data_IF_566422571081
#
_entry.id   IF_566422571081
#
_cell.length_a   1.000
_cell.length_b   1.000
_cell.length_c   1.000
_cell.angle_alpha   90.00
_cell.angle_beta   90.00
_cell.angle_gamma   90.00
#
_symmetry.space_group_name_H-M   'P 1'
#
loop_
_entity.id
_entity.type
_entity.pdbx_description
1 polymer ?
#
# COMPACT_ATOMS: atom_id res chain seq x y z
N UNK A 1 4.01 21.25 26.38
CA UNK A 1 3.17 21.93 26.10
C UNK A 1 3.14 21.92 24.84
N UNK A 2 1.89 21.49 23.96
CA UNK A 2 1.48 20.87 22.73
C UNK A 2 1.21 22.29 22.30
N UNK A 3 1.20 22.69 20.99
CA UNK A 3 0.70 23.86 20.73
C UNK A 3 -0.50 23.77 19.81
N UNK A 4 -1.01 25.18 20.15
CA UNK A 4 -2.30 25.32 19.45
C UNK A 4 -2.52 24.80 18.12
N UNK A 5 -1.37 25.05 16.83
CA UNK A 5 -1.59 24.48 15.74
C UNK A 5 -1.65 22.92 15.82
N UNK A 6 -0.23 22.36 16.87
CA UNK A 6 -0.24 21.06 16.69
C UNK A 6 -1.60 20.10 16.71
N UNK A 7 -2.62 21.22 18.04
CA UNK A 7 -3.66 20.02 18.24
C UNK A 7 -5.07 20.16 16.83
N UNK A 8 -4.56 21.13 16.38
CA UNK A 8 -5.71 21.75 15.36
C UNK A 8 -5.16 20.83 13.89
N UNK A 9 -3.83 20.87 14.10
CA UNK A 9 -3.20 19.77 12.41
C UNK A 9 -3.60 18.47 13.04
N UNK A 10 -3.75 17.57 13.98
CA UNK A 10 -4.12 16.89 14.51
C UNK A 10 -5.40 16.47 14.57
N UNK A 11 -6.31 17.42 14.72
CA UNK A 11 -7.94 17.10 14.79
C UNK A 11 -8.31 16.91 13.23
N UNK A 12 -7.81 17.89 12.49
CA UNK A 12 -7.89 18.13 10.64
C UNK A 12 -7.46 16.39 10.54
N UNK A 13 -6.35 15.83 10.46
CA UNK A 13 -6.16 14.62 10.39
C UNK A 13 -7.14 13.31 10.46
N UNK A 14 -7.70 13.53 11.48
CA UNK A 14 -8.78 12.92 12.15
C UNK A 14 -9.73 13.28 11.58
N UNK A 15 -10.22 14.05 11.44
CA UNK A 15 -11.25 14.33 10.08
C UNK A 15 -11.24 13.93 8.95
N UNK A 16 -9.98 14.02 8.14
CA UNK A 16 -9.79 13.49 7.20
C UNK A 16 -9.79 11.91 7.43
N UNK A 17 -8.82 11.42 8.28
CA UNK A 17 -8.66 9.66 8.34
C UNK A 17 -10.77 9.57 8.24
N UNK A 18 -10.98 9.98 9.31
CA UNK A 18 -12.51 9.55 9.37
C UNK A 18 -13.30 10.03 7.75
N UNK A 19 -13.25 10.33 6.78
CA UNK A 19 -13.94 10.57 5.89
C UNK A 19 -12.93 9.49 4.48
N UNK A 20 -12.02 9.69 4.95
CA UNK A 20 -10.84 8.22 4.04
C UNK A 20 -11.79 6.89 4.57
N UNK A 21 -12.20 6.74 5.61
CA UNK A 21 -12.97 5.46 6.17
C UNK A 21 -14.03 5.64 5.55
N UNK A 22 -14.75 6.21 5.93
CA UNK A 22 -16.34 6.13 5.62
C UNK A 22 -16.28 6.03 3.88
N UNK A 23 -15.53 6.31 2.81
CA UNK A 23 -15.13 6.30 1.61
C UNK A 23 -14.61 5.06 1.18
N UNK A 24 -13.85 4.46 2.12
CA UNK A 24 -12.91 3.60 1.10
C UNK A 24 -12.83 2.66 0.30
N UNK A 25 -13.89 2.04 0.31
CA UNK A 25 -14.96 1.49 -0.21
C UNK A 25 -14.94 1.89 -1.71
N UNK A 26 -15.73 3.16 -1.73
CA UNK A 26 -15.33 3.64 -3.01
C UNK A 26 -14.44 3.96 -3.63
N UNK A 27 -12.95 4.23 -3.13
CA UNK A 27 -11.68 4.61 -3.74
C UNK A 27 -11.42 3.49 -3.73
N UNK A 28 -11.19 2.15 -3.17
CA UNK A 28 -10.83 1.03 -3.45
C UNK A 28 -11.05 0.51 -4.52
N UNK A 29 -12.23 0.29 -4.83
CA UNK A 29 -13.20 -0.02 -6.35
C UNK A 29 -12.36 0.79 -7.29
N UNK A 30 -12.32 1.91 -7.68
CA UNK A 30 -11.47 3.35 -8.39
C UNK A 30 -10.25 3.00 -8.87
N UNK A 31 -10.23 2.41 -10.48
CA UNK A 31 -8.85 1.90 -10.56
C UNK A 31 -7.98 3.03 -10.75
N UNK A 32 -8.53 4.38 -11.11
CA UNK A 32 -7.95 6.07 -10.82
C UNK A 32 -6.66 6.03 -9.96
N UNK A 33 -6.18 5.43 -9.09
CA UNK A 33 -5.01 5.22 -8.03
C UNK A 33 -4.04 4.24 -8.86
N UNK A 34 -3.94 3.57 -9.80
CA UNK A 34 -3.30 2.08 -10.40
C UNK A 34 -2.38 3.32 -11.04
N UNK A 35 -3.07 4.00 -11.77
CA UNK A 35 -2.47 5.32 -13.21
C UNK A 35 -1.36 6.07 -12.65
N UNK A 36 -1.51 7.09 -11.66
CA UNK A 36 -0.60 7.70 -10.97
C UNK A 36 0.58 7.15 -10.52
N UNK A 37 1.73 6.73 -11.55
CA UNK A 37 2.90 6.25 -11.52
C UNK A 37 3.99 7.66 -10.21
N UNK A 38 4.78 6.89 -9.64
CA UNK A 38 5.78 7.74 -8.89
C UNK A 38 5.56 8.68 -7.82
N UNK A 39 4.42 8.79 -7.71
CA UNK A 39 4.14 9.52 -6.29
C UNK A 39 4.05 8.82 -4.74
N UNK A 40 4.61 8.88 -4.12
CA UNK A 40 4.33 8.59 -3.14
C UNK A 40 3.02 8.74 -2.22
N UNK A 41 2.42 10.22 -2.80
CA UNK A 41 1.26 10.66 -2.18
C UNK A 41 -0.03 10.79 -3.23
N UNK A 42 -1.33 9.97 -3.14
CA UNK A 42 -2.34 10.09 -3.79
C UNK A 42 -3.08 11.58 -3.09
N UNK A 43 -3.75 12.07 -4.07
CA UNK A 43 -4.61 13.15 -4.12
C UNK A 43 -6.48 12.59 -4.04
N UNK A 44 -7.09 12.45 -3.13
CA UNK A 44 -8.30 12.23 -2.91
C UNK A 44 -9.38 13.64 -2.96
N UNK A 45 -10.19 13.22 -3.39
CA UNK A 45 -11.36 14.70 -3.71
C UNK A 45 -12.08 14.31 -2.31
N UNK A 46 -12.11 15.50 -1.72
CA UNK A 46 -12.78 15.51 -0.13
C UNK A 46 -13.98 16.60 -0.60
N UNK A 47 -15.14 15.58 -0.12
CA UNK A 47 -16.30 16.90 -0.11
C UNK A 47 -16.08 17.63 0.78
N UNK A 48 -16.50 18.84 0.62
CA UNK A 48 -16.92 20.26 1.34
C UNK A 48 -17.04 19.49 2.77
N UNK A 49 -16.14 20.16 3.35
CA UNK A 49 -16.20 20.30 5.07
C UNK A 49 -16.89 21.32 5.13
N UNK A 50 -18.30 21.66 6.05
CA UNK A 50 -19.07 22.49 6.47
C UNK A 50 -18.17 22.43 7.84
N UNK A 51 -17.71 23.83 7.85
CA UNK A 51 -16.89 24.69 8.86
C UNK A 51 -17.81 25.25 9.80
N UNK A 52 -18.79 24.79 10.78
CA UNK A 52 -19.78 25.29 11.35
C UNK A 52 -18.94 27.16 11.59
N UNK A 53 -19.49 27.94 10.83
CA UNK A 53 -19.28 29.62 11.23
C UNK A 53 -19.75 29.95 12.41
N UNK A 54 -19.62 29.95 13.33
CA UNK A 54 -20.14 30.71 14.06
C UNK A 54 -20.48 32.02 14.30
N UNK A 55 -21.35 32.63 13.82
CA UNK A 55 -22.00 34.12 13.47
C UNK A 55 -22.02 34.56 14.73
N UNK A 56 -21.43 34.87 15.17
CA UNK A 56 -21.61 36.46 16.87
C UNK A 56 -22.78 36.69 16.30
N UNK A 57 -23.59 36.73 16.47
CA UNK A 57 -25.23 37.29 16.00
C UNK A 57 -25.10 38.49 17.40
N UNK A 58 -24.92 39.73 16.53
CA UNK A 58 -25.43 41.06 17.10
C UNK A 58 -26.28 40.76 18.01
N UNK A 59 -26.57 40.78 19.32
CA UNK A 59 -27.86 40.33 20.14
C UNK A 59 -28.54 42.00 20.51
N UNK A 60 -29.37 42.72 19.24
CA UNK A 60 -30.74 43.63 19.15
C UNK A 60 -31.11 43.21 19.18
N UNK A 61 -31.75 42.95 20.72
CA UNK A 61 -33.15 42.59 21.42
C UNK A 61 -34.75 42.23 19.95
N UNK A 62 -35.30 41.34 20.26
CA UNK A 62 -36.05 40.71 20.36
C UNK A 62 -36.54 39.60 20.44
N UNK A 63 -37.74 39.37 21.20
CA UNK A 63 -38.35 38.30 22.18
C UNK A 63 -38.44 37.10 21.70
N UNK A 64 -38.20 36.35 22.53
CA UNK A 64 -38.49 34.92 22.72
C UNK A 64 -39.92 34.75 22.31
N UNK A 65 -40.28 34.05 21.09
CA UNK A 65 -41.73 34.03 21.21
C UNK A 65 -41.74 32.17 21.21
N UNK A 66 -42.79 32.63 22.81
CA UNK A 66 -43.25 31.59 23.19
C UNK A 66 -44.42 30.76 21.86
N UNK A 67 -43.91 29.32 21.48
CA UNK A 67 -44.93 28.65 20.39
C UNK A 67 -45.51 27.46 21.27
N UNK A 68 -46.28 27.07 21.40
CA UNK A 68 -47.56 26.48 22.02
C UNK A 68 -47.02 24.97 20.87
N UNK A 69 -45.74 24.13 21.71
CA UNK A 69 -45.33 22.94 20.97
C UNK A 69 -45.16 22.01 22.05
N UNK A 70 -45.41 20.88 21.76
CA UNK A 70 -45.51 19.94 23.23
C UNK A 70 -43.55 19.56 22.70
N UNK A 71 -42.91 18.86 24.06
CA UNK A 71 -41.81 18.36 23.51
C UNK A 71 -41.17 17.27 22.84
N UNK A 72 -40.97 17.06 21.53
CA UNK A 72 -40.66 16.19 20.88
C UNK A 72 -40.78 16.08 19.68
N UNK A 73 -41.51 17.76 19.30
CA UNK A 73 -42.04 17.83 17.68
C UNK A 73 -41.02 18.29 17.28
N UNK A 74 -40.45 17.72 15.71
CA UNK A 74 -39.22 18.23 14.87
C UNK A 74 -39.90 19.36 14.41
N UNK A 75 -38.65 20.48 14.44
CA UNK A 75 -38.81 21.77 13.98
C UNK A 75 -38.95 21.67 12.32
N UNK A 76 -39.62 21.88 11.59
CA UNK A 76 -39.51 22.68 10.41
C UNK A 76 -39.22 21.53 8.99
N UNK A 77 -39.54 20.64 8.88
CA UNK A 77 -39.43 20.70 6.84
C UNK A 77 -40.05 21.19 6.78
N UNK A 78 -39.13 22.05 5.54
CA UNK A 78 -39.31 22.80 4.64
C UNK A 78 -39.58 21.97 3.45
N UNK A 79 -41.36 21.87 2.98
CA UNK A 79 -41.53 21.35 1.64
C UNK A 79 -40.94 22.22 0.80
N UNK A 80 -39.87 21.98 0.01
CA UNK A 80 -39.59 22.31 -1.48
C UNK A 80 -39.87 22.14 -2.57
N UNK A 81 -41.18 22.46 -3.41
CA UNK A 81 -41.33 22.06 -4.38
C UNK A 81 -40.39 21.97 -5.60
N UNK A 82 -40.35 21.34 -6.34
CA UNK A 82 -39.32 20.67 -7.40
C UNK A 82 -40.15 21.72 -8.18
N UNK A 83 -39.33 22.70 -8.86
CA UNK A 83 -39.17 23.62 -10.64
C UNK A 83 -38.28 23.26 -11.34
N UNK A 84 -38.75 22.56 -11.96
CA UNK A 84 -37.23 22.29 -13.19
C UNK A 84 -37.40 23.90 -14.16
N UNK A 85 -35.94 23.04 -14.06
CA UNK A 85 -35.31 24.75 -14.70
C UNK A 85 -34.70 25.99 -15.21
N UNK A 86 -33.55 26.00 -13.94
CA UNK A 86 -33.09 27.22 -14.00
C UNK A 86 -31.84 27.16 -13.57
N UNK A 87 -30.53 27.25 -14.42
CA UNK A 87 -29.37 27.31 -14.01
C UNK A 87 -28.66 28.11 -12.69
N UNK A 88 -28.78 27.48 -11.68
CA UNK A 88 -28.54 28.04 -10.41
C UNK A 88 -27.20 28.04 -10.63
N UNK A 89 -26.62 29.94 -10.43
CA UNK A 89 -24.98 30.50 -10.09
C UNK A 89 -24.70 29.87 -8.52
N UNK A 90 -24.72 29.11 -8.24
CA UNK A 90 -23.95 28.29 -7.37
C UNK A 90 -22.57 27.74 -7.43
N UNK A 91 -21.91 28.69 -7.02
CA UNK A 91 -20.09 27.95 -6.78
C UNK A 91 -20.45 26.68 -6.62
N UNK A 92 -19.90 26.01 -7.69
CA UNK A 92 -19.87 24.45 -7.81
C UNK A 92 -19.01 23.86 -7.13
N UNK A 93 -19.67 22.67 -5.89
CA UNK A 93 -18.87 22.61 -5.03
C UNK A 93 -17.34 22.39 -5.30
N UNK A 94 -16.32 23.18 -4.87
CA UNK A 94 -14.85 22.80 -5.12
C UNK A 94 -14.12 21.48 -4.21
N UNK A 95 -14.53 20.71 -4.85
CA UNK A 95 -13.55 19.93 -3.92
C UNK A 95 -12.48 19.99 -3.58
N UNK A 96 -12.03 19.74 -1.90
CA UNK A 96 -10.75 19.63 -1.67
C UNK A 96 -10.30 18.75 -1.75
N UNK A 97 -9.26 18.78 -2.67
CA UNK A 97 -8.27 17.55 -3.17
C UNK A 97 -7.01 17.70 -1.34
N UNK A 98 -6.82 16.37 -0.94
CA UNK A 98 -6.35 16.58 0.57
C UNK A 98 -5.10 15.40 -0.36
N UNK A 99 -3.85 15.35 0.19
CA UNK A 99 -2.65 13.92 0.03
C UNK A 99 -2.68 13.57 0.72
N UNK A 100 -2.80 12.36 0.58
CA UNK A 100 -2.56 11.21 1.50
C UNK A 100 -1.23 10.17 1.13
N UNK A 101 -0.70 9.67 2.11
CA UNK A 101 0.48 8.87 1.46
C UNK A 101 -0.04 7.29 1.25
N UNK A 102 0.92 6.69 0.51
CA UNK A 102 -0.01 4.74 0.31
C UNK A 102 0.17 4.42 1.57
N UNK A 103 1.44 4.97 2.03
CA UNK A 103 1.71 4.14 3.17
C UNK A 103 0.22 4.56 4.82
N UNK A 104 -0.23 5.57 4.73
CA UNK A 104 -1.26 6.09 5.51
C UNK A 104 -2.45 5.21 5.11
N UNK A 105 -2.59 5.13 3.69
CA UNK A 105 -4.05 4.72 3.38
C UNK A 105 -4.21 2.91 3.57
N UNK A 106 -3.20 2.27 3.39
CA UNK A 106 -2.74 1.07 3.81
C UNK A 106 -3.24 0.94 5.45
N UNK A 107 -2.86 1.74 6.04
CA UNK A 107 -3.39 1.64 7.44
C UNK A 107 -4.16 1.65 7.78
N UNK A 108 -4.99 2.79 6.98
CA UNK A 108 -7.00 3.07 7.31
C UNK A 108 -7.20 2.06 6.84
N UNK A 109 -6.85 0.95 5.77
CA UNK A 109 -7.61 0.09 5.25
C UNK A 109 -7.41 -1.05 6.12
N UNK A 110 -5.74 -1.57 6.56
CA UNK A 110 -6.17 -2.33 7.37
C UNK A 110 -6.59 -2.45 9.18
N UNK A 111 -6.79 -1.08 9.39
CA UNK A 111 -7.74 -0.94 10.55
C UNK A 111 -9.10 -1.51 9.97
N UNK A 112 -9.72 -0.81 9.08
CA UNK A 112 -11.06 -0.87 8.04
C UNK A 112 -11.63 -2.16 8.14
N UNK A 113 -10.37 -3.61 7.77
CA UNK A 113 -10.71 -4.43 7.21
C UNK A 113 -10.29 -5.42 8.66
N UNK A 114 -9.64 -4.89 9.93
CA UNK A 114 -9.14 -5.46 10.91
C UNK A 114 -7.98 -6.53 10.87
N UNK A 115 -7.09 -6.20 9.93
CA UNK A 115 -6.04 -6.94 9.72
C UNK A 115 -5.22 -7.55 9.93
N UNK A 116 -4.79 -8.53 10.60
CA UNK A 116 -3.63 -8.89 11.40
C UNK A 116 -2.09 -7.85 10.86
N UNK A 117 -1.48 -8.28 12.09
CA UNK A 117 0.10 -7.70 11.67
C UNK A 117 0.79 -8.85 10.83
N UNK A 118 1.34 -8.35 10.23
CA UNK A 118 2.07 -10.19 9.38
C UNK A 118 3.35 -10.14 10.65
N UNK A 119 3.54 -10.92 11.19
CA UNK A 119 4.47 -11.78 11.67
C UNK A 119 5.32 -12.54 10.35
N UNK A 120 6.95 -12.13 10.18
CA UNK A 120 7.95 -12.65 8.88
C UNK A 120 8.14 -13.96 9.63
N UNK A 121 7.47 -14.74 8.84
CA UNK A 121 8.50 -16.08 9.09
C UNK A 121 9.72 -16.20 8.26
N UNK A 122 10.58 -16.55 8.92
CA UNK A 122 11.74 -16.64 8.39
C UNK A 122 13.12 -16.28 9.44
N UNK A 123 14.33 -16.29 9.03
CA UNK A 123 15.54 -16.08 10.19
C UNK A 123 15.54 -14.71 9.83
N UNK A 124 15.86 -13.69 11.03
CA UNK A 124 16.00 -12.99 10.92
C UNK A 124 17.38 -12.16 10.42
N UNK A 125 17.79 -12.83 9.71
CA UNK A 125 19.44 -13.19 9.42
C UNK A 125 19.80 -12.97 8.08
N UNK A 126 19.15 -12.09 7.31
CA UNK A 126 19.86 -11.51 5.97
C UNK A 126 20.58 -10.01 6.47
N UNK A 127 21.62 -9.98 6.73
CA UNK A 127 21.82 -8.99 7.26
C UNK A 127 22.84 -7.96 6.37
N UNK A 128 21.81 -6.96 6.01
CA UNK A 128 22.03 -5.65 5.31
C UNK A 128 22.69 -4.90 5.75
N UNK A 129 23.96 -5.11 5.32
CA UNK A 129 25.05 -3.86 5.82
C UNK A 129 24.64 -2.72 5.61
N UNK A 130 24.34 -1.92 6.41
CA UNK A 130 24.26 -0.68 5.72
C UNK A 130 25.58 0.30 6.91
N UNK A 131 25.93 1.01 5.36
CA UNK A 131 27.24 1.98 6.61
C UNK A 131 26.49 3.38 6.69
N UNK A 132 26.65 3.94 7.82
CA UNK A 132 26.08 4.67 8.81
C UNK A 132 26.80 5.82 9.09
N UNK A 133 27.38 7.11 8.60
CA UNK A 133 27.94 7.97 9.16
C UNK A 133 27.76 8.34 10.66
N UNK A 134 28.48 7.73 11.91
CA UNK A 134 27.83 7.78 12.97
C UNK A 134 28.94 8.60 14.05
N UNK A 135 29.89 9.11 13.16
CA UNK A 135 30.95 10.00 14.16
C UNK A 135 32.12 10.73 13.53
N UNK A 136 33.16 11.45 13.72
CA UNK A 136 34.17 12.20 13.35
C UNK A 136 35.59 11.51 14.31
N UNK A 137 36.25 10.78 13.46
CA UNK A 137 37.52 10.57 13.74
C UNK A 137 38.77 11.51 13.81
N UNK A 138 39.57 11.36 13.91
CA UNK A 138 40.81 12.20 13.87
C UNK A 138 41.95 11.65 13.06
N UNK A 139 41.50 10.81 12.67
CA UNK A 139 42.80 9.89 11.60
C UNK A 139 41.26 9.15 10.43
N UNK A 140 41.41 9.24 8.76
CA UNK A 140 41.49 8.78 7.77
C UNK A 140 41.40 9.10 6.57
N UNK A 141 41.05 8.76 5.64
CA UNK A 141 41.55 8.77 4.39
C UNK A 141 40.87 10.53 3.99
N UNK A 142 41.78 11.09 3.29
CA UNK A 142 41.35 12.53 3.07
C UNK A 142 39.86 12.64 2.21
N UNK A 143 39.50 11.67 1.45
CA UNK A 143 38.59 11.62 0.77
C UNK A 143 37.18 12.02 1.78
N UNK A 144 37.32 11.61 2.97
CA UNK A 144 36.44 11.66 3.85
C UNK A 144 36.56 12.56 4.87
N UNK A 145 37.29 13.44 4.63
CA UNK A 145 37.62 15.02 5.73
C UNK A 145 36.42 15.64 5.93
N UNK A 146 36.00 15.88 7.08
CA UNK A 146 35.39 16.37 7.29
C UNK A 146 35.28 17.87 7.84
N UNK A 147 35.59 18.84 6.38
CA UNK A 147 35.84 20.50 6.33
C UNK A 147 35.63 21.09 7.63
N UNK A 148 33.82 21.35 7.46
CA UNK A 148 33.47 22.25 8.87
C UNK A 148 33.96 21.68 10.23
N UNK A 149 34.05 20.67 10.35
CA UNK A 149 34.52 20.27 11.94
C UNK A 149 35.92 20.65 12.30
N UNK A 150 36.77 20.47 10.89
CA UNK A 150 38.35 20.18 10.44
C UNK A 150 38.39 22.17 10.66
N UNK A 151 37.99 22.71 9.99
CA UNK A 151 37.84 24.10 10.41
C UNK A 151 37.02 24.39 11.86
N UNK A 152 36.54 24.41 12.28
CA UNK A 152 35.87 24.84 13.72
C UNK A 152 36.51 24.40 14.69
N UNK A 153 37.48 23.49 14.37
CA UNK A 153 38.45 22.95 15.64
C UNK A 153 40.00 24.06 15.43
N UNK A 154 40.14 24.09 14.37
CA UNK A 154 41.38 25.34 13.53
C UNK A 154 40.72 26.41 14.77
N UNK A 155 39.64 26.99 14.10
CA UNK A 155 39.60 28.17 15.10
C UNK A 155 39.29 28.21 16.55
N UNK A 156 38.75 27.34 17.54
CA UNK A 156 38.67 27.33 18.22
C UNK A 156 40.60 27.10 18.79
N UNK A 157 41.05 26.56 18.71
CA UNK A 157 42.74 26.56 18.59
C UNK A 157 43.40 27.76 18.60
N UNK A 158 43.33 28.56 17.37
CA UNK A 158 43.16 29.93 17.55
C UNK A 158 43.08 30.99 18.37
N UNK A 159 41.91 30.64 18.79
CA UNK A 159 41.38 31.66 19.77
C UNK A 159 42.02 31.31 21.04
N UNK A 160 41.99 30.03 21.49
CA UNK A 160 42.49 29.55 22.52
C UNK A 160 43.99 29.84 22.65
N UNK A 161 44.99 30.23 21.55
CA UNK A 161 46.17 30.40 21.47
C UNK A 161 46.57 31.76 21.69
N UNK A 162 45.67 32.71 21.28
CA UNK A 162 45.06 34.28 20.97
C UNK A 162 45.81 34.49 19.86
N UNK A 163 45.77 33.69 18.77
CA UNK A 163 46.67 33.68 17.58
C UNK A 163 45.41 34.21 16.34
N UNK A 164 43.95 34.26 16.65
CA UNK A 164 43.17 34.58 15.60
C UNK A 164 43.07 36.26 16.22
N UNK A 165 43.06 36.35 14.54
CA UNK A 165 42.70 38.26 14.72
C UNK A 165 41.18 38.36 13.54
N UNK A 166 40.15 39.01 14.21
CA UNK A 166 38.93 39.20 13.77
C UNK A 166 39.01 40.16 12.87
N UNK A 167 40.15 40.86 12.38
CA UNK A 167 40.27 42.21 11.65
C UNK A 167 40.85 41.30 10.26
N UNK A 168 41.38 40.03 10.13
CA UNK A 168 42.00 39.67 9.64
C UNK A 168 41.22 38.27 9.49
N UNK A 169 40.43 37.45 9.21
CA UNK A 169 40.29 36.01 9.90
C UNK A 169 40.27 35.15 8.64
N UNK A 170 42.13 34.70 8.98
CA UNK A 170 42.63 33.43 8.72
C UNK A 170 42.66 32.14 9.23
N UNK A 171 41.79 31.55 9.26
CA UNK A 171 42.30 30.22 9.43
C UNK A 171 42.88 29.10 8.98
N UNK A 172 44.06 28.71 10.02
CA UNK A 172 45.02 28.06 8.98
C UNK A 172 44.57 26.01 9.79
N UNK A 173 44.31 25.31 9.77
CA UNK A 173 44.10 23.91 9.81
C UNK A 173 45.75 23.74 9.99
N UNK A 174 45.62 22.71 11.24
CA UNK A 174 47.11 22.02 11.56
C UNK A 174 46.33 20.56 11.47
N UNK A 175 47.12 19.56 11.29
CA UNK A 175 47.02 18.51 11.42
C UNK A 175 46.56 17.59 12.47
N UNK A 176 46.78 18.36 13.51
CA UNK A 176 45.66 18.06 15.09
C UNK A 176 43.82 17.97 14.83
N UNK A 177 43.80 19.32 14.29
CA UNK A 177 42.52 19.72 13.78
C UNK A 177 41.81 19.07 12.51
N UNK A 178 42.57 17.81 12.44
CA UNK A 178 41.24 16.95 11.03
C UNK A 178 40.85 16.91 11.67
N UNK A 179 39.46 16.61 10.85
CA UNK A 179 38.27 15.60 11.18
C UNK A 179 37.95 14.90 10.34
N UNK A 180 37.54 13.51 10.33
CA UNK A 180 37.16 12.72 9.42
C UNK A 180 35.82 12.26 9.71
N UNK A 181 35.21 11.76 8.76
CA UNK A 181 33.41 11.26 8.71
C UNK A 181 34.22 9.43 9.09
N UNK A 182 33.73 9.00 9.89
CA UNK A 182 33.43 7.69 10.28
C UNK A 182 32.13 7.05 10.44
N UNK A 183 32.11 5.67 9.72
CA UNK A 183 31.07 5.10 9.55
C UNK A 183 30.92 3.67 10.23
N UNK A 184 30.30 3.17 10.84
CA UNK A 184 29.94 2.40 11.81
C UNK A 184 28.79 0.90 10.68
N UNK A 185 29.72 -0.06 10.34
CA UNK A 185 28.78 -1.20 9.69
C UNK A 185 27.86 -1.76 10.83
N UNK A 186 26.44 -1.39 10.78
CA UNK A 186 25.14 -2.20 11.58
C UNK A 186 24.80 -3.01 10.69
N UNK A 187 24.58 -4.17 11.11
CA UNK A 187 23.84 -5.24 10.36
C UNK A 187 22.41 -4.90 10.85
N UNK A 188 21.29 -4.34 10.01
CA UNK A 188 19.73 -4.51 9.82
C UNK A 188 19.50 -6.03 9.24
N UNK A 189 19.11 -6.36 10.41
CA UNK A 189 18.18 -7.81 10.35
C UNK A 189 16.92 -6.93 9.44
N UNK A 190 16.81 -7.57 7.92
CA UNK A 190 16.16 -7.22 6.63
C UNK A 190 15.15 -8.67 6.57
N UNK A 191 13.95 -8.43 6.78
CA UNK A 191 12.87 -9.74 6.50
C UNK A 191 12.64 -9.71 5.07
N UNK A 192 12.89 -10.27 4.08
CA UNK A 192 12.73 -10.52 2.56
C UNK A 192 11.25 -10.87 3.05
N UNK A 193 10.81 -10.52 1.75
CA UNK A 193 9.26 -11.03 0.98
C UNK A 193 9.29 -10.81 -0.12
N UNK A 194 8.34 -11.87 -0.79
CA UNK A 194 8.42 -12.01 -2.54
C UNK A 194 6.49 -11.82 -2.41
N UNK A 195 6.24 -11.57 -3.15
CA UNK A 195 4.93 -11.21 -3.70
C UNK A 195 4.87 -11.82 -5.23
N UNK A 196 4.29 -12.73 -5.35
CA UNK A 196 3.85 -13.22 -6.75
C UNK A 196 2.52 -13.34 -7.24
N UNK A 197 2.16 -12.88 -8.17
CA UNK A 197 1.22 -12.30 -8.70
C UNK A 197 0.94 -13.11 -9.94
N UNK A 198 -0.03 -14.35 -9.94
CA UNK A 198 -0.69 -14.92 -11.47
C UNK A 198 -1.83 -14.30 -11.70
N UNK A 199 -2.19 -13.13 -13.17
CA UNK A 199 -3.46 -13.41 -13.58
C UNK A 199 -3.60 -13.90 -15.26
N UNK A 200 -4.30 -14.91 -14.73
CA UNK A 200 -5.34 -15.14 -16.43
C UNK A 200 -5.81 -13.62 -17.32
N UNK A 201 -5.14 -13.84 -18.68
CA UNK A 201 -5.14 -13.01 -19.53
C UNK A 201 -6.30 -14.11 -20.85
N UNK A 202 -6.39 -14.91 -20.18
CA UNK A 202 -7.27 -15.66 -21.49
C UNK A 202 -8.36 -14.76 -21.94
N UNK A 203 -9.39 -15.52 -22.88
CA UNK A 203 -10.01 -14.76 -23.47
C UNK A 203 -11.42 -14.46 -23.11
N UNK A 204 -11.40 -15.40 -22.22
CA UNK A 204 -13.25 -15.12 -21.19
C UNK A 204 -12.77 -13.89 -19.87
N UNK A 205 -11.54 -13.79 -19.99
CA UNK A 205 -11.08 -12.75 -18.84
C UNK A 205 -11.09 -11.55 -19.78
N UNK A 206 -12.39 -10.64 -19.68
CA UNK A 206 -12.71 -9.42 -20.08
C UNK A 206 -11.68 -8.08 -19.70
N UNK A 207 -11.77 -6.95 -19.97
CA UNK A 207 -11.29 -5.82 -19.86
C UNK A 207 -11.58 -5.26 -18.15
N UNK A 208 -12.84 -5.58 -17.90
CA UNK A 208 -13.36 -5.56 -16.27
C UNK A 208 -12.69 -6.51 -15.29
N UNK A 209 -12.32 -7.84 -15.68
CA UNK A 209 -11.70 -8.87 -14.63
C UNK A 209 -10.53 -8.38 -15.00
N UNK A 210 -9.84 -8.38 -15.61
CA UNK A 210 -8.60 -7.90 -15.43
C UNK A 210 -8.47 -6.77 -14.73
N UNK A 211 -9.28 -5.36 -14.80
CA UNK A 211 -9.18 -4.33 -14.06
C UNK A 211 -9.05 -4.64 -12.47
N UNK A 212 -10.46 -5.46 -12.52
CA UNK A 212 -10.35 -6.14 -10.86
C UNK A 212 -9.20 -6.50 -10.39
N UNK A 213 -8.43 -7.34 -11.40
CA UNK A 213 -7.32 -8.15 -10.37
C UNK A 213 -6.13 -7.18 -10.55
N UNK A 214 -5.96 -5.88 -11.46
CA UNK A 214 -5.11 -4.82 -11.04
C UNK A 214 -5.21 -4.17 -9.50
N UNK A 215 -6.63 -3.73 -9.77
CA UNK A 215 -7.13 -2.82 -8.96
C UNK A 215 -6.98 -3.70 -7.01
N UNK A 216 -6.89 -4.90 -7.18
CA UNK A 216 -6.91 -6.18 -5.88
C UNK A 216 -5.67 -6.24 -5.89
N UNK A 217 -4.37 -6.64 -7.10
CA UNK A 217 -3.34 -6.62 -6.65
C UNK A 217 -2.44 -5.48 -6.23
N UNK A 218 -3.05 -4.28 -6.92
CA UNK A 218 -2.13 -3.24 -6.29
C UNK A 218 -2.60 -2.89 -4.76
N UNK A 219 -3.97 -2.91 -4.18
CA UNK A 219 -3.65 -3.08 -2.97
C UNK A 219 -3.25 -3.73 -2.09
N UNK A 220 -2.66 -5.33 -2.29
CA UNK A 220 -2.44 -6.36 -2.16
C UNK A 220 -0.96 -5.79 -1.43
N UNK A 221 -0.23 -5.48 -2.54
CA UNK A 221 0.71 -4.81 -2.54
C UNK A 221 1.43 -4.15 -1.41
N UNK A 222 0.25 -2.84 -1.88
CA UNK A 222 0.12 -1.52 -1.04
C UNK A 222 -0.03 -2.20 0.21
N UNK A 223 -0.72 -3.01 0.90
CA UNK A 223 -0.66 -3.75 1.95
C UNK A 223 0.47 -4.39 2.67
N UNK A 224 1.32 -5.37 1.85
CA UNK A 224 1.89 -5.66 2.32
C UNK A 224 3.78 -5.26 2.26
N UNK A 225 3.72 -4.31 1.56
CA UNK A 225 4.93 -3.20 1.68
C UNK A 225 4.58 -1.93 2.96
N UNK A 226 3.37 -1.77 3.50
CA UNK A 226 3.58 -1.23 4.87
C UNK A 226 4.26 -2.27 6.15
N UNK A 227 3.95 -3.29 6.06
CA UNK A 227 4.45 -4.59 6.36
C UNK A 227 5.37 -4.76 6.89
N UNK A 228 6.15 -5.51 5.51
CA UNK A 228 7.82 -5.15 5.15
C UNK A 228 8.65 -4.65 4.60
N UNK A 229 9.84 -4.11 5.31
CA UNK A 229 10.99 -3.10 4.51
C UNK A 229 11.44 -3.84 3.58
N UNK A 230 11.20 -4.58 2.82
CA UNK A 230 12.13 -5.26 1.72
C UNK A 230 11.53 -6.45 0.75
N UNK A 231 10.32 -5.61 0.39
CA UNK A 231 9.20 -6.48 -0.51
C UNK A 231 10.31 -6.32 -2.17
N UNK A 232 9.96 -7.73 -3.04
CA UNK A 232 10.07 -7.79 -4.28
C UNK A 232 8.93 -8.08 -4.49
N UNK A 233 7.88 -7.74 -5.31
CA UNK A 233 7.01 -8.34 -6.27
C UNK A 233 7.26 -8.82 -7.69
N UNK A 234 7.05 -9.81 -8.26
CA UNK A 234 7.07 -10.56 -9.58
C UNK A 234 5.56 -11.12 -10.01
N UNK A 235 5.33 -10.83 -11.27
CA UNK A 235 4.35 -10.65 -12.09
C UNK A 235 4.30 -12.01 -12.98
N UNK A 236 3.11 -12.54 -13.50
CA UNK A 236 3.25 -13.61 -14.23
C UNK A 236 2.12 -13.50 -14.76
N UNK A 237 1.82 -13.97 -16.27
CA UNK A 237 0.37 -14.03 -16.84
C UNK A 237 0.67 -15.28 -17.41
N UNK A 238 -0.54 -15.97 -17.29
CA UNK A 238 -0.86 -16.65 -18.92
C UNK A 238 -1.88 -17.03 -19.14
N UNK A 239 -2.04 -17.90 -20.65
CA UNK A 239 -2.72 -17.77 -21.10
C UNK A 239 -3.08 -19.46 -21.44
N UNK A 240 -2.78 -20.04 -22.83
CA UNK A 240 -2.23 -21.43 -22.88
C UNK A 240 -0.64 -21.70 -22.19
N UNK A 241 0.11 -20.81 -22.30
CA UNK A 241 1.47 -20.60 -21.77
C UNK A 241 1.45 -19.81 -20.68
N UNK A 242 2.60 -20.05 -19.68
CA UNK A 242 2.63 -18.67 -18.52
C UNK A 242 4.54 -18.27 -18.92
N UNK A 243 4.15 -16.75 -18.25
CA UNK A 243 5.87 -15.96 -18.58
C UNK A 243 5.69 -15.12 -17.67
N UNK A 244 6.77 -14.78 -17.01
CA UNK A 244 7.15 -13.73 -16.05
C UNK A 244 7.20 -12.39 -17.27
N UNK A 245 6.77 -11.49 -16.72
CA UNK A 245 6.78 -10.03 -17.08
C UNK A 245 6.60 -8.88 -16.08
N UNK A 246 7.24 -7.68 -16.89
CA UNK A 246 7.44 -6.83 -15.83
C UNK A 246 6.11 -5.97 -15.53
N UNK A 247 6.40 -5.01 -14.08
CA UNK A 247 5.04 -4.67 -13.78
C UNK A 247 4.19 -4.14 -14.80
N UNK A 248 4.70 -3.22 -15.77
CA UNK A 248 3.99 -2.35 -16.60
C UNK A 248 3.04 -2.87 -17.51
N UNK A 249 3.97 -4.15 -17.86
CA UNK A 249 2.79 -5.41 -18.60
C UNK A 249 2.19 -5.53 -18.36
N UNK A 250 1.77 -6.36 -16.60
CA UNK A 250 0.99 -6.31 -15.99
C UNK A 250 -0.10 -5.94 -15.97
N UNK A 251 0.15 -4.98 -15.37
CA UNK A 251 -0.78 -3.64 -15.48
C UNK A 251 -1.61 -3.08 -16.85
N UNK A 252 -0.95 -3.41 -18.02
CA UNK A 252 -1.46 -2.98 -19.30
C UNK A 252 -1.82 -3.92 -19.99
N UNK A 253 -1.59 -5.10 -20.32
CA UNK A 253 -1.93 -6.12 -20.97
C UNK A 253 -3.45 -6.42 -21.46
N UNK A 254 -3.58 -6.42 -22.56
CA UNK A 254 -5.32 -6.73 -23.51
C UNK A 254 -5.01 -8.42 -23.93
N UNK A 255 -3.58 -8.66 -24.14
CA UNK A 255 -3.95 -10.26 -24.67
C UNK A 255 -5.46 -11.24 -24.12
N UNK A 256 -5.46 -11.91 -24.91
CA UNK A 256 -6.12 -13.23 -25.04
C UNK A 256 -5.84 -14.18 -25.98
N UNK A 257 -6.13 -15.46 -25.04
CA UNK A 257 -5.59 -17.07 -25.42
C UNK A 257 -6.58 -17.80 -24.77
N UNK A 258 -6.44 -18.99 -24.87
CA UNK A 258 -6.74 -20.35 -24.30
C UNK A 258 -6.22 -19.92 -22.93
N UNK A 259 -6.65 -20.66 -21.90
CA UNK A 259 -6.58 -20.88 -20.43
C UNK A 259 -6.18 -22.55 -20.51
N UNK A 260 -4.74 -22.32 -19.87
CA UNK A 260 -3.65 -23.57 -18.92
C UNK A 260 -3.44 -23.11 -17.70
N UNK A 261 -4.09 -23.21 -16.33
CA UNK A 261 -4.04 -22.92 -15.51
C UNK A 261 -2.31 -23.74 -14.59
N UNK A 262 -2.47 -24.77 -15.07
CA UNK A 262 -1.00 -25.44 -14.87
C UNK A 262 0.32 -24.83 -14.71
N UNK A 263 0.04 -23.91 -16.58
CA UNK A 263 1.47 -23.59 -16.80
C UNK A 263 1.80 -22.12 -15.73
N UNK A 264 0.97 -21.56 -15.41
CA UNK A 264 1.25 -20.27 -14.03
C UNK A 264 1.85 -20.98 -13.06
N UNK A 265 1.02 -22.50 -12.38
CA UNK A 265 1.75 -23.03 -11.49
C UNK A 265 3.11 -23.56 -11.68
N UNK A 266 3.85 -24.21 -12.67
CA UNK A 266 4.67 -24.30 -13.00
C UNK A 266 5.98 -23.22 -13.09
N UNK A 267 5.22 -22.21 -13.26
CA UNK A 267 5.81 -21.15 -14.16
C UNK A 267 6.62 -20.49 -12.46
N UNK A 268 5.24 -20.36 -11.78
CA UNK A 268 5.49 -19.69 -10.12
C UNK A 268 6.34 -20.87 -9.44
N UNK A 269 6.80 -21.75 -9.52
CA UNK A 269 7.49 -22.92 -8.71
C UNK A 269 9.02 -23.29 -9.62
N UNK A 270 8.97 -23.04 -11.09
CA UNK A 270 10.29 -22.30 -11.25
C UNK A 270 11.14 -21.10 -11.05
N UNK A 271 10.00 -20.45 -10.57
CA UNK A 271 10.40 -18.73 -10.06
C UNK A 271 11.02 -19.11 -8.97
N UNK A 272 10.26 -19.75 -8.26
CA UNK A 272 10.83 -19.55 -6.29
C UNK A 272 11.53 -20.84 -6.30
N UNK A 273 11.86 -22.20 -6.60
CA UNK A 273 12.90 -22.69 -6.56
C UNK A 273 14.07 -21.83 -7.38
N UNK A 274 14.14 -20.89 -8.23
CA UNK A 274 15.35 -20.38 -8.89
C UNK A 274 15.58 -19.42 -8.18
N UNK A 275 14.90 -18.64 -7.45
CA UNK A 275 15.30 -17.13 -7.35
C UNK A 275 15.06 -16.94 -5.30
N UNK A 276 14.09 -17.91 -4.61
CA UNK A 276 13.60 -17.84 -3.56
C UNK A 276 13.63 -18.99 -2.70
N UNK A 277 14.29 -18.84 -2.30
CA UNK A 277 14.65 -20.10 -1.01
C UNK A 277 13.58 -19.96 0.13
N UNK A 278 12.58 -21.07 0.48
CA UNK A 278 11.79 -20.78 1.48
C UNK A 278 11.84 -20.51 2.83
N UNK A 279 13.53 -21.41 3.43
CA UNK A 279 14.11 -20.69 4.21
C UNK A 279 14.19 -19.53 5.20
N UNK A 280 14.77 -18.17 3.91
CA UNK A 280 15.49 -17.36 4.16
C UNK A 280 14.18 -16.07 3.56
N UNK A 281 13.32 -16.48 2.49
CA UNK A 281 11.85 -15.70 1.62
C UNK A 281 10.79 -16.45 2.74
N UNK A 282 9.77 -15.27 3.23
CA UNK A 282 8.30 -15.41 3.42
C UNK A 282 7.97 -14.86 1.84
N UNK A 283 7.63 -16.03 1.34
CA UNK A 283 6.63 -16.09 0.04
C UNK A 283 5.35 -16.14 0.00
N UNK A 284 4.53 -15.37 -0.92
CA UNK A 284 2.96 -15.04 -1.16
C UNK A 284 2.53 -15.10 -2.50
N UNK A 285 2.08 -15.78 -2.63
CA UNK A 285 1.73 -16.16 -4.42
C UNK A 285 -0.08 -16.05 -4.11
N UNK A 286 -0.47 -15.11 -5.09
CA UNK A 286 -2.50 -14.86 -5.55
C UNK A 286 -1.75 -15.04 -7.15
N UNK A 287 -2.91 -15.61 -7.05
CA UNK A 287 -3.66 -16.20 -8.51
C UNK A 287 -5.18 -15.86 -8.87
N UNK A 288 -5.59 -14.93 -9.98
CA UNK A 288 -6.87 -14.82 -10.12
C UNK A 288 -7.05 -15.12 -11.58
N UNK A 289 -8.33 -15.66 -12.01
CA UNK A 289 -8.83 -16.67 -12.45
C UNK A 289 -10.27 -16.54 -12.53
N UNK A 290 -10.77 -16.36 -14.03
CA UNK A 290 -12.47 -16.42 -13.92
C UNK A 290 -13.07 -18.07 -13.51
N UNK A 291 -11.49 -18.91 -13.24
CA UNK A 291 -11.80 -20.52 -13.07
C UNK A 291 -12.02 -21.38 -14.32
N UNK A 292 -12.06 -20.92 -15.40
CA UNK A 292 -11.90 -22.07 -16.69
C UNK A 292 -10.90 -22.57 -16.73
N UNK A 293 -10.80 -24.01 -17.08
CA UNK A 293 -9.69 -24.64 -17.09
C UNK A 293 -9.35 -25.59 -18.25
N UNK A 294 -8.28 -25.76 -19.25
CA UNK A 294 -8.32 -26.26 -20.25
C UNK A 294 -9.15 -27.56 -19.93
N UNK A 295 -8.77 -28.71 -19.04
CA UNK A 295 -9.15 -29.98 -18.96
C UNK A 295 -9.11 -30.06 -17.53
N UNK A 296 -9.70 -31.50 -16.81
CA UNK A 296 -9.95 -31.95 -15.77
C UNK A 296 -8.20 -32.59 -15.37
N UNK A 297 -7.57 -32.94 -16.57
CA UNK A 297 -6.05 -33.41 -16.26
C UNK A 297 -5.46 -32.12 -16.09
N UNK A 298 -5.53 -31.28 -16.31
CA UNK A 298 -5.10 -29.62 -16.05
C UNK A 298 -4.98 -29.45 -14.85
N UNK A 299 -6.09 -29.28 -13.91
CA UNK A 299 -6.66 -29.31 -12.79
C UNK A 299 -6.42 -30.67 -12.04
N UNK A 300 -6.09 -31.42 -12.18
CA UNK A 300 -5.39 -32.44 -11.19
C UNK A 300 -4.00 -32.24 -11.47
N UNK A 301 -3.32 -31.34 -12.63
CA UNK A 301 -1.75 -31.26 -12.78
C UNK A 301 -1.63 -29.86 -11.68
N UNK A 302 -2.90 -28.92 -11.34
CA UNK A 302 -2.91 -27.79 -10.47
C UNK A 302 -2.65 -28.15 -8.97
N UNK A 303 -3.31 -29.04 -8.33
CA UNK A 303 -3.59 -29.84 -7.72
C UNK A 303 -2.33 -30.23 -7.14
N UNK A 304 -1.59 -31.34 -7.70
CA UNK A 304 -0.31 -31.40 -7.33
C UNK A 304 0.33 -30.74 -6.89
N UNK A 305 0.79 -30.03 -8.03
CA UNK A 305 1.71 -28.48 -7.98
C UNK A 305 1.54 -27.75 -6.73
N UNK A 306 0.36 -27.53 -6.51
CA UNK A 306 -0.20 -26.99 -4.99
C UNK A 306 0.34 -27.46 -3.94
N UNK A 307 -0.45 -28.63 -3.77
CA UNK A 307 0.38 -29.68 -2.27
C UNK A 307 1.38 -30.34 -2.53
N UNK A 308 2.42 -30.49 -3.44
CA UNK A 308 3.60 -31.15 -3.85
C UNK A 308 4.57 -29.67 -3.46
N UNK A 309 4.53 -28.72 -3.98
CA UNK A 309 5.78 -27.56 -4.30
C UNK A 309 5.02 -26.21 -3.83
N UNK A 310 4.11 -25.44 -4.21
CA UNK A 310 3.76 -24.47 -4.05
C UNK A 310 2.85 -24.01 -2.36
N UNK A 311 2.21 -24.46 -1.74
CA UNK A 311 2.12 -24.59 -0.35
C UNK A 311 2.95 -24.38 0.45
N UNK A 312 3.67 -25.89 0.74
CA UNK A 312 4.64 -25.95 1.23
C UNK A 312 6.00 -24.79 1.39
N UNK A 313 5.87 -24.40 -0.42
CA UNK A 313 7.02 -23.28 -0.30
C UNK A 313 6.51 -21.90 0.24
N UNK A 314 5.28 -21.79 -0.03
CA UNK A 314 4.68 -20.59 0.61
C UNK A 314 4.16 -20.39 1.62
N UNK A 315 4.29 -19.16 2.57
CA UNK A 315 3.84 -18.67 3.88
C UNK A 315 1.60 -18.50 3.60
N UNK A 316 1.87 -18.34 2.45
CA UNK A 316 0.57 -18.26 1.53
C UNK A 316 0.32 -18.31 0.32
N UNK A 317 -0.68 -19.18 0.07
CA UNK A 317 -1.50 -19.03 -1.68
C UNK A 317 -3.12 -18.96 -1.38
N UNK A 318 -2.74 -17.78 -2.34
CA UNK A 318 -4.38 -17.18 -2.57
C UNK A 318 -4.88 -17.34 -4.43
N UNK A 319 -5.90 -17.61 -4.04
CA UNK A 319 -6.96 -18.08 -5.19
C UNK A 319 -7.70 -17.19 -4.98
N UNK A 320 -8.09 -16.49 -6.24
CA UNK A 320 -9.32 -15.12 -6.76
C UNK A 320 -9.73 -15.61 -7.69
N UNK A 321 -11.15 -16.31 -7.50
CA UNK A 321 -11.90 -16.58 -8.78
C UNK A 321 -12.88 -15.05 -9.19
N UNK A 322 -12.04 -14.32 -10.32
CA UNK A 322 -13.57 -13.45 -10.84
C UNK A 322 -14.70 -13.99 -12.02
N UNK A 323 -15.52 -13.25 -11.01
CA UNK A 323 -16.82 -14.03 -12.08
C UNK A 323 -16.26 -13.09 -13.20
N UNK A 324 -16.77 -13.95 -14.52
CA UNK A 324 -16.94 -13.75 -15.71
C UNK A 324 -18.48 -14.26 -16.22
N UNK A 325 -18.58 -13.29 -17.63
CA UNK A 325 -19.83 -14.28 -18.10
C UNK A 325 -20.03 -15.59 -18.70
N UNK A 326 -18.33 -15.76 -19.26
CA UNK A 326 -17.99 -16.83 -20.09
C UNK A 326 -17.35 -18.01 -18.92
N UNK A 327 -17.01 -17.53 -17.71
CA UNK A 327 -15.72 -17.73 -16.57
C UNK A 327 -16.96 -19.61 -15.99
N UNK A 328 -16.16 -20.74 -15.65
CA UNK A 328 -17.35 -21.42 -15.42
C UNK A 328 -17.56 -21.35 -13.83
N UNK A 329 -16.55 -20.72 -13.51
CA UNK A 329 -16.13 -20.93 -11.83
C UNK A 329 -16.40 -22.49 -11.35
N UNK A 330 -15.28 -23.16 -11.88
CA UNK A 330 -15.04 -24.71 -11.47
C UNK A 330 -13.89 -25.18 -10.84
N UNK A 331 -13.32 -23.99 -10.99
CA UNK A 331 -12.03 -24.55 -10.14
C UNK A 331 -11.57 -24.02 -8.66
N UNK A 332 -12.50 -22.90 -8.33
CA UNK A 332 -12.17 -22.63 -7.13
C UNK A 332 -13.22 -23.97 -6.48
N UNK A 333 -14.15 -24.20 -6.71
CA UNK A 333 -14.76 -25.87 -6.31
C UNK A 333 -14.13 -26.74 -5.96
N UNK A 334 -12.97 -27.38 -7.38
CA UNK A 334 -12.05 -27.75 -7.34
C UNK A 334 -10.98 -27.99 -6.34
N UNK A 335 -10.51 -26.76 -6.07
CA UNK A 335 -9.30 -26.44 -5.08
C UNK A 335 -10.45 -26.96 -3.34
N UNK A 336 -11.11 -26.09 -3.33
CA UNK A 336 -12.34 -26.21 -2.07
C UNK A 336 -12.66 -27.99 -1.48
N UNK A 337 -12.49 -28.67 -2.68
CA UNK A 337 -13.03 -29.60 -2.77
C UNK A 337 -11.54 -30.64 -2.67
N UNK A 338 -10.27 -30.11 -3.38
CA UNK A 338 -9.26 -31.19 -3.03
C UNK A 338 -8.67 -31.01 -1.50
N UNK A 339 -8.48 -29.27 -0.82
CA UNK A 339 -7.76 -29.00 0.16
C UNK A 339 -8.54 -28.83 1.55
N UNK A 340 -10.02 -28.64 1.19
CA UNK A 340 -10.77 -28.94 2.60
C UNK A 340 -10.21 -27.70 2.84
N UNK A 341 -9.77 -27.62 4.26
CA UNK A 341 -9.75 -26.24 5.50
C UNK A 341 -7.91 -25.94 5.60
N UNK A 342 -7.42 -26.16 4.67
CA UNK A 342 -5.87 -25.82 4.37
C UNK A 342 -5.93 -24.20 5.03
N UNK A 343 -4.85 -24.23 5.65
CA UNK A 343 -4.55 -22.48 6.53
C UNK A 343 -4.02 -22.13 5.55
N UNK A 344 -3.22 -22.62 4.37
CA UNK A 344 -2.33 -21.99 3.74
C UNK A 344 -2.69 -21.50 2.04
N UNK A 345 -3.66 -22.24 1.72
CA UNK A 345 -4.91 -22.11 0.68
C UNK A 345 -5.61 -20.80 1.12
N UNK A 346 -6.09 -19.74 0.47
CA UNK A 346 -6.88 -19.07 0.52
C UNK A 346 -7.72 -18.80 -0.61
N UNK A 347 -9.19 -18.58 -0.39
CA UNK A 347 -9.95 -18.77 -1.76
C UNK A 347 -11.06 -17.69 -1.49
N UNK A 348 -10.93 -16.95 -2.20
CA UNK A 348 -12.34 -16.04 -2.55
C UNK A 348 -12.79 -15.58 -3.74
N UNK A 349 -14.28 -15.28 -3.52
CA UNK A 349 -14.81 -15.00 -4.67
C UNK A 349 -14.94 -13.26 -5.05
N UNK A 350 -14.74 -13.08 -6.24
CA UNK A 350 -14.93 -11.58 -6.81
C UNK A 350 -15.81 -11.52 -8.13
N UNK A 351 -17.07 -10.92 -7.52
CA UNK A 351 -18.26 -11.08 -8.42
C UNK A 351 -17.57 -9.39 -9.22
N UNK A 352 -18.15 -8.49 -8.79
CA UNK A 352 -17.91 -7.19 -9.18
C UNK A 352 -16.45 -6.40 -7.83
N UNK A 353 -16.30 -5.07 -8.53
CA UNK A 353 -15.34 -4.46 -7.90
C UNK A 353 -15.44 -3.90 -6.92
N UNK A 354 -16.70 -4.02 -6.23
CA UNK A 354 -17.18 -3.78 -4.65
C UNK A 354 -16.61 -4.93 -3.75
N UNK A 355 -16.82 -6.05 -4.47
CA UNK A 355 -15.83 -7.37 -3.65
C UNK A 355 -14.55 -7.32 -3.18
N UNK A 356 -13.79 -6.65 -4.00
CA UNK A 356 -12.39 -6.67 -3.98
C UNK A 356 -11.61 -6.32 -2.17
N UNK A 357 -12.49 -5.23 -1.18
CA UNK A 357 -12.62 -5.08 -0.06
C UNK A 357 -12.54 -6.45 0.61
N UNK A 358 -13.51 -7.10 0.55
CA UNK A 358 -13.84 -8.24 1.19
C UNK A 358 -12.76 -9.58 0.83
N UNK A 359 -12.60 -9.66 -0.41
CA UNK A 359 -11.45 -10.02 -1.19
C UNK A 359 -10.16 -9.80 -0.04
N UNK A 360 -9.77 -9.00 -0.08
CA UNK A 360 -8.19 -8.47 -0.10
C UNK A 360 -8.58 -9.07 1.99
N UNK A 361 -9.34 -8.71 2.26
CA UNK A 361 -9.96 -9.07 3.81
C UNK A 361 -9.82 -10.67 3.88
N UNK A 362 -9.99 -11.78 3.41
CA UNK A 362 -10.12 -13.20 3.17
C UNK A 362 -8.64 -13.35 2.97
N UNK A 363 -7.70 -12.33 2.15
CA UNK A 363 -6.16 -13.17 1.57
C UNK A 363 -5.38 -12.99 2.85
N UNK A 364 -6.04 -11.86 3.77
CA UNK A 364 -5.19 -11.07 4.68
C UNK A 364 -5.38 -11.35 6.31
N UNK A 365 -6.56 -12.01 6.30
CA UNK A 365 -7.24 -11.97 7.71
C UNK A 365 -6.07 -13.09 8.81
N UNK A 366 -5.29 -13.96 7.83
CA UNK A 366 -4.62 -14.89 8.48
C UNK A 366 -2.75 -14.63 9.22
N UNK A 367 -2.65 -13.27 8.76
CA UNK A 367 -1.39 -12.61 9.65
C UNK A 367 0.10 -13.80 9.24
N UNK A 368 -0.16 -14.49 8.50
CA UNK A 368 1.02 -15.27 8.89
C UNK A 368 2.28 -15.29 7.30
#
# INVERSE_FOLDING_TARGET
>A
MISRIEKDHRRFREIVRGRIRENLRRYVSRGDMITRKGKETVSIPMPQIDIPRFVHGDNKGQGVGQGEGEPGDPVGEGEGEGGAGQAGEGEGDKAVEVEVTLEELAEIMGEELGLPRIEPRGSQTLETVKDRYVGLRTTGPESLRHFKATFKRALRRQIAMGTYDPERPIIVPVREDRRYRSWKTEPKPQSNAVIIYMMDVSGSMGDEQKEIVRIESFWIDTWLRSQYKGIESRYIIHDATAREVEREVFFSTRESGGTMISSAYRKCAELVERDYDPSNWNIYAFHFSDGDNWSVDDTAACIRLLRDTLIPASNQFGYGQVESPYGSGQFIKDLRSAFGEEELLVTSEIKTKDDIMDSIREFLKGGR
#
